data_IF_738253573541
#
_entry.id   IF_738253573541
#
_cell.length_a   1.000
_cell.length_b   1.000
_cell.length_c   1.000
_cell.angle_alpha   90.00
_cell.angle_beta   90.00
_cell.angle_gamma   90.00
#
_symmetry.space_group_name_H-M   'P 1'
#
loop_
_entity.id
_entity.type
_entity.pdbx_description
1 polymer ?
#
# COMPACT_ATOMS: atom_id res chain seq x y z
N UNK A 1 -4.51 6.60 1.33
CA UNK A 1 -6.01 5.98 1.22
C UNK A 1 -6.15 5.52 2.54
N UNK A 2 -7.36 4.78 2.60
CA UNK A 2 -7.93 3.97 4.03
C UNK A 2 -8.75 3.27 3.22
N UNK A 3 -8.61 1.93 3.12
CA UNK A 3 -9.77 1.09 2.22
C UNK A 3 -9.64 -0.36 2.71
N UNK A 4 -10.60 -1.46 3.09
CA UNK A 4 -10.90 -2.23 2.95
C UNK A 4 -11.12 -3.08 1.88
N UNK A 5 -10.28 -3.87 1.30
CA UNK A 5 -10.74 -4.70 0.09
C UNK A 5 -11.38 -6.05 0.03
N UNK A 6 -12.44 -6.61 -0.46
CA UNK A 6 -12.54 -7.92 -0.02
C UNK A 6 -12.16 -8.57 -1.27
N UNK A 7 -11.12 -9.70 -1.20
CA UNK A 7 -10.49 -10.27 -2.21
C UNK A 7 -11.33 -11.23 -3.28
N UNK A 8 -12.55 -11.32 -2.80
CA UNK A 8 -13.01 -12.00 -3.70
C UNK A 8 -14.35 -11.57 -4.25
N UNK A 9 -14.82 -11.71 -5.28
CA UNK A 9 -16.17 -11.11 -5.77
C UNK A 9 -17.20 -11.74 -7.06
N UNK A 10 -18.34 -11.63 -6.78
CA UNK A 10 -19.29 -12.73 -7.62
C UNK A 10 -19.42 -12.45 -9.35
N UNK A 11 -18.36 -11.26 -9.90
CA UNK A 11 -18.39 -10.63 -11.14
C UNK A 11 -16.76 -11.09 -11.72
N UNK A 12 -15.81 -11.29 -10.62
CA UNK A 12 -14.52 -11.25 -11.44
C UNK A 12 -13.82 -12.67 -10.13
N UNK A 13 -12.84 -13.37 -11.20
CA UNK A 13 -11.88 -14.53 -11.00
C UNK A 13 -11.13 -13.71 -9.05
N UNK A 14 -10.74 -14.43 -8.42
CA UNK A 14 -10.44 -13.91 -7.09
C UNK A 14 -8.82 -13.10 -8.15
N UNK A 15 -7.81 -14.00 -8.41
CA UNK A 15 -6.78 -13.93 -9.30
C UNK A 15 -7.01 -11.86 -9.76
N UNK A 16 -7.96 -11.89 -10.38
CA UNK A 16 -8.38 -10.64 -11.16
C UNK A 16 -8.94 -9.71 -10.14
N UNK A 17 -9.36 -9.95 -9.03
CA UNK A 17 -10.07 -8.88 -7.96
C UNK A 17 -8.41 -8.79 -7.31
N UNK A 18 -7.35 -9.48 -6.79
CA UNK A 18 -6.57 -9.22 -6.26
C UNK A 18 -5.63 -8.10 -7.06
N UNK A 19 -5.09 -8.38 -8.79
CA UNK A 19 -4.62 -7.27 -9.60
C UNK A 19 -5.35 -6.12 -9.97
N UNK A 20 -7.31 -5.96 -9.50
CA UNK A 20 -7.20 -4.50 -9.25
C UNK A 20 -6.60 -3.83 -8.48
N UNK A 21 -7.12 -4.63 -7.06
CA UNK A 21 -6.59 -4.08 -5.67
C UNK A 21 -5.11 -3.51 -5.93
N UNK A 22 -4.37 -4.36 -6.33
CA UNK A 22 -2.75 -3.67 -6.45
C UNK A 22 -2.62 -2.64 -7.48
N UNK A 23 -3.67 -2.58 -8.70
CA UNK A 23 -3.95 -1.40 -9.79
C UNK A 23 -4.00 0.09 -9.04
N UNK A 24 -5.04 -0.48 -8.07
CA UNK A 24 -5.74 0.63 -7.50
C UNK A 24 -4.93 1.40 -6.37
N UNK A 25 -3.55 0.42 -5.27
CA UNK A 25 -2.48 0.96 -4.87
C UNK A 25 -1.63 1.45 -5.57
N UNK A 26 -1.22 0.88 -6.87
CA UNK A 26 0.01 1.69 -7.67
C UNK A 26 -0.38 2.89 -8.05
N UNK A 27 -1.79 3.21 -8.59
CA UNK A 27 -1.96 4.35 -8.77
C UNK A 27 -2.36 5.47 -7.81
N UNK A 28 -2.66 4.63 -6.49
CA UNK A 28 -2.85 6.14 -5.69
C UNK A 28 -1.32 6.67 -5.34
N UNK A 29 -0.01 5.59 -4.94
CA UNK A 29 1.39 5.34 -4.68
C UNK A 29 1.47 6.90 -5.97
N UNK A 30 1.47 6.40 -7.20
CA UNK A 30 2.25 7.06 -8.21
C UNK A 30 1.08 8.31 -8.18
N UNK A 31 0.28 8.58 -8.20
CA UNK A 31 -0.31 10.31 -7.87
C UNK A 31 0.14 10.78 -6.28
N UNK A 32 0.10 10.39 -5.52
CA UNK A 32 1.11 11.05 -4.46
C UNK A 32 2.51 11.50 -4.59
N UNK A 33 3.14 10.46 -5.18
CA UNK A 33 4.44 10.90 -5.47
C UNK A 33 5.04 11.87 -6.75
N UNK A 34 3.41 12.20 -7.32
CA UNK A 34 3.65 13.16 -8.37
C UNK A 34 2.95 14.68 -8.00
N UNK A 35 2.57 14.82 -6.28
CA UNK A 35 2.14 16.17 -6.28
C UNK A 35 3.34 16.66 -5.69
N UNK A 36 3.59 18.29 -5.62
CA UNK A 36 4.01 19.28 -5.54
C UNK A 36 4.75 18.99 -4.09
N UNK A 37 5.95 19.19 -4.42
CA UNK A 37 6.92 18.81 -3.02
C UNK A 37 6.93 19.97 -2.28
N UNK A 38 6.44 20.11 -0.91
CA UNK A 38 6.55 21.23 0.14
C UNK A 38 8.14 21.62 0.09
N UNK A 39 8.58 23.12 0.77
CA UNK A 39 10.16 23.41 0.90
C UNK A 39 10.51 22.30 1.87
N UNK A 40 11.90 22.51 1.34
CA UNK A 40 12.81 21.45 2.04
C UNK A 40 12.35 19.85 1.83
N UNK A 41 11.04 19.51 1.24
CA UNK A 41 10.86 18.08 0.91
C UNK A 41 11.99 17.54 0.06
N UNK A 42 12.41 16.35 0.30
CA UNK A 42 12.93 15.50 -1.07
C UNK A 42 11.83 14.96 -1.91
N UNK A 43 11.28 14.51 -1.12
CA UNK A 43 10.39 13.49 -1.43
C UNK A 43 9.06 12.59 -0.52
N UNK A 44 7.89 12.33 -1.43
CA UNK A 44 6.82 11.63 -0.54
C UNK A 44 7.10 10.68 -0.11
N UNK A 45 7.42 10.45 0.92
CA UNK A 45 7.36 8.83 2.24
C UNK A 45 5.98 8.22 2.08
N UNK A 46 5.82 7.50 2.66
CA UNK A 46 4.69 6.86 2.79
C UNK A 46 4.42 5.82 4.04
N UNK A 47 3.35 6.08 4.98
CA UNK A 47 3.58 5.68 6.47
C UNK A 47 2.20 4.35 5.40
N UNK A 48 2.43 2.81 5.66
CA UNK A 48 1.75 2.15 5.17
C UNK A 48 1.35 1.28 5.88
N UNK A 49 0.15 0.44 6.31
CA UNK A 49 -0.37 -0.35 7.09
C UNK A 49 -1.82 -1.46 6.42
N UNK A 50 -1.14 -2.85 6.37
CA UNK A 50 -1.79 -3.53 5.89
C UNK A 50 -2.41 -4.84 6.73
N UNK A 51 -3.24 -4.97 6.77
CA UNK A 51 -4.24 -6.08 7.99
C UNK A 51 -4.80 -6.94 7.09
N UNK A 52 -4.96 -8.72 7.19
CA UNK A 52 -5.58 -9.66 6.38
C UNK A 52 -6.75 -10.26 7.21
N UNK A 53 -7.86 -10.25 6.75
CA UNK A 53 -9.40 -9.98 7.60
C UNK A 53 -9.79 -9.22 8.66
N UNK A 54 -9.49 -10.03 9.98
CA UNK A 54 -9.51 -9.46 11.02
C UNK A 54 -8.66 -8.96 11.85
N UNK A 55 -7.30 -9.17 11.22
CA UNK A 55 -5.99 -9.22 12.24
C UNK A 55 -5.74 -7.71 11.86
N UNK A 56 -5.00 -7.59 13.15
CA UNK A 56 -4.50 -5.94 13.11
C UNK A 56 -3.31 -5.66 12.59
N UNK A 57 -3.71 -4.34 11.85
CA UNK A 57 -2.78 -3.80 10.53
C UNK A 57 -1.48 -3.25 11.13
N UNK A 58 -0.45 -4.48 9.78
CA UNK A 58 0.70 -4.06 10.30
C UNK A 58 1.49 -3.20 9.79
N UNK A 59 2.34 -2.40 10.53
CA UNK A 59 3.47 -1.01 9.19
C UNK A 59 4.25 -1.75 8.15
N UNK A 60 3.85 -1.30 7.32
CA UNK A 60 4.39 -2.17 5.94
C UNK A 60 5.81 -0.86 5.57
N UNK A 61 6.54 -1.15 4.78
CA UNK A 61 7.21 -0.05 3.68
C UNK A 61 6.12 -0.26 2.70
N UNK A 62 6.52 0.73 1.95
CA UNK A 62 5.26 1.25 0.54
C UNK A 62 5.21 -0.02 -0.64
N UNK A 63 7.08 -0.56 -0.58
CA UNK A 63 7.26 -1.49 -1.71
C UNK A 63 6.73 -3.01 -1.04
N UNK A 64 6.26 -3.42 0.17
CA UNK A 64 5.98 -4.23 0.95
C UNK A 64 4.51 -4.60 1.19
N UNK A 65 3.62 -3.36 0.37
CA UNK A 65 2.36 -3.64 0.54
C UNK A 65 1.81 -4.14 -0.76
N UNK A 66 2.30 -4.59 -1.93
CA UNK A 66 2.22 -5.09 -3.18
C UNK A 66 2.21 -6.51 -2.58
N UNK A 67 3.16 -7.21 -2.00
CA UNK A 67 3.49 -8.53 -1.46
C UNK A 67 2.76 -9.21 -0.56
N UNK A 68 2.25 -8.03 0.25
CA UNK A 68 1.09 -8.52 1.72
C UNK A 68 0.26 -8.43 0.94
N UNK A 69 -0.23 -8.19 0.00
CA UNK A 69 -2.00 -8.33 -0.76
C UNK A 69 -1.78 -9.47 -0.95
N UNK A 70 -0.50 -9.87 -2.12
CA UNK A 70 -0.54 -11.51 -2.54
C UNK A 70 -0.88 -12.56 -1.24
N UNK A 71 0.18 -12.27 -0.51
CA UNK A 71 0.28 -13.19 1.10
C UNK A 71 -1.63 -12.97 1.35
N UNK A 72 -2.17 -11.99 1.56
CA UNK A 72 -3.75 -12.28 1.93
C UNK A 72 -4.27 -12.76 0.85
N UNK A 73 -4.19 -13.14 -0.20
CA UNK A 73 -4.75 -13.99 -1.22
C UNK A 73 -4.66 -15.25 -0.87
N UNK A 74 -2.93 -15.76 -1.10
CA UNK A 74 -2.66 -16.95 -0.34
C UNK A 74 -3.09 -17.44 0.96
N UNK A 75 -3.33 -16.56 1.58
CA UNK A 75 -3.87 -17.25 2.97
C UNK A 75 -5.11 -17.07 2.82
N UNK A 76 -6.04 -17.02 1.69
CA UNK A 76 -7.58 -17.11 1.72
C UNK A 76 -8.28 -16.49 2.45
N UNK A 77 -7.23 -14.94 2.86
CA UNK A 77 -8.37 -14.10 3.47
C UNK A 77 -9.50 -13.77 2.86
N UNK A 78 -10.28 -13.42 3.63
CA UNK A 78 -12.12 -12.55 3.04
C UNK A 78 -11.62 -11.28 2.38
N UNK A 79 -11.10 -10.65 3.27
CA UNK A 79 -10.63 -9.17 2.78
C UNK A 79 -9.11 -8.36 3.04
N UNK A 80 -9.14 -7.95 2.64
CA UNK A 80 -7.86 -6.81 2.63
C UNK A 80 -7.56 -5.57 2.92
N UNK A 81 -7.38 -5.13 4.36
CA UNK A 81 -7.08 -3.70 5.09
C UNK A 81 -5.91 -3.04 4.67
N UNK A 82 -5.98 -1.68 4.11
CA UNK A 82 -4.90 -1.46 3.32
C UNK A 82 -5.05 0.27 3.71
N UNK A 83 -4.07 0.99 4.55
CA UNK A 83 -3.97 2.52 4.82
C UNK A 83 -2.59 2.59 3.94
N UNK A 84 -2.68 3.69 3.36
CA UNK A 84 -1.50 4.76 2.74
C UNK A 84 -1.33 5.97 2.92
N UNK A 85 -0.53 6.56 3.90
CA UNK A 85 -0.62 8.11 3.83
C UNK A 85 0.59 8.35 3.61
N UNK A 86 1.01 9.40 3.00
CA UNK A 86 1.72 10.56 2.13
C UNK A 86 2.39 11.06 3.50
N UNK A 87 3.36 11.05 3.57
CA UNK A 87 4.23 11.77 4.82
C UNK A 87 5.63 12.83 3.93
N UNK A 88 5.81 13.98 4.76
CA UNK A 88 7.31 14.30 3.73
C UNK A 88 8.74 13.59 4.19
N UNK A 89 9.39 13.71 3.45
CA UNK A 89 10.55 12.71 3.41
C UNK A 89 11.95 13.89 3.07
N UNK A 90 12.70 13.25 4.08
CA UNK A 90 14.07 13.97 4.08
C UNK A 90 15.36 12.48 4.11
N UNK A 91 15.90 13.37 2.80
CA UNK A 91 17.27 12.40 2.68
C UNK A 91 18.41 12.43 3.98
N UNK A 92 18.23 11.72 4.84
CA UNK A 92 19.47 11.68 5.85
C UNK A 92 20.31 11.30 4.57
N UNK A 93 21.76 12.72 4.64
CA UNK A 93 22.86 12.30 3.76
C UNK A 93 23.20 10.67 4.64
N UNK A 94 24.04 10.44 3.43
CA UNK A 94 24.72 8.88 3.70
C UNK A 94 26.54 9.15 4.47
N UNK A 95 25.90 9.03 5.97
CA UNK A 95 27.40 9.08 6.78
C UNK A 95 27.58 7.36 6.42
N UNK A 96 28.73 7.60 5.44
CA UNK A 96 29.76 6.26 5.14
C UNK A 96 30.37 6.35 6.27
N UNK A 97 30.30 5.35 6.94
CA UNK A 97 31.41 4.79 8.10
C UNK A 97 32.07 3.49 7.94
#
# INVERSE_FOLDING_TARGET
MKKTFPLTSPKHQPARVVEQIKADVRKYVKRERKKSLPEGVDFWDFDCKVGQGEAAPETKHVEEVIPAIDQAAAAEAGSVYIEILSKPGHRKPKTDA
#
